data_IF_521666715313
#
_entry.id   IF_521666715313
#
_cell.length_a   1.000
_cell.length_b   1.000
_cell.length_c   1.000
_cell.angle_alpha   90.00
_cell.angle_beta   90.00
_cell.angle_gamma   90.00
#
_symmetry.space_group_name_H-M   'P 1'
#
loop_
_entity.id
_entity.type
_entity.pdbx_description
1 polymer ?
#
# COMPACT_ATOMS: atom_id res chain seq x y z
N UNK A 1 8.59 17.09 24.58
CA UNK A 1 8.33 16.32 23.92
C UNK A 1 8.19 16.17 22.51
N UNK A 2 8.21 15.61 21.83
CA UNK A 2 7.05 15.26 20.12
C UNK A 2 5.97 15.18 20.36
N UNK A 3 5.36 14.90 19.31
CA UNK A 3 3.81 14.96 18.88
C UNK A 3 3.49 13.52 19.53
N UNK A 4 4.43 12.18 19.80
CA UNK A 4 4.47 10.85 20.44
C UNK A 4 4.55 10.93 21.58
N UNK A 5 4.62 12.07 22.42
CA UNK A 5 5.31 12.18 23.68
C UNK A 5 7.01 11.22 24.49
N UNK A 6 7.69 11.59 23.05
CA UNK A 6 9.22 11.07 23.13
C UNK A 6 9.92 12.30 23.17
N UNK A 7 10.84 12.48 24.84
CA UNK A 7 11.66 13.40 24.56
C UNK A 7 13.06 12.99 23.76
N UNK A 8 13.94 13.52 22.79
CA UNK A 8 15.00 13.30 22.46
C UNK A 8 15.52 14.84 22.94
N UNK A 9 17.48 13.76 22.96
CA UNK A 9 17.94 15.03 22.75
C UNK A 9 18.05 15.92 21.56
N UNK A 10 18.43 17.53 21.23
CA UNK A 10 18.26 18.11 20.45
C UNK A 10 16.96 18.94 19.92
N UNK A 11 15.84 18.26 20.17
CA UNK A 11 14.55 18.52 20.29
C UNK A 11 14.25 18.35 18.68
N UNK A 12 13.73 19.00 17.99
CA UNK A 12 13.13 19.21 16.69
C UNK A 12 13.82 18.87 15.56
N UNK A 13 15.56 18.99 16.19
CA UNK A 13 16.55 18.79 15.15
C UNK A 13 17.15 17.02 15.41
N UNK A 14 16.21 16.61 16.43
CA UNK A 14 16.62 15.42 16.21
C UNK A 14 15.87 14.57 15.52
N UNK A 15 16.47 13.37 14.16
CA UNK A 15 15.97 13.02 13.49
C UNK A 15 15.20 11.73 13.46
N UNK A 16 14.88 11.44 14.88
CA UNK A 16 13.66 10.88 15.46
C UNK A 16 12.58 11.53 15.61
N UNK A 17 12.48 13.35 15.69
CA UNK A 17 11.38 13.71 15.67
C UNK A 17 9.82 13.38 15.26
N UNK A 18 9.00 13.07 16.37
CA UNK A 18 7.80 12.83 15.49
C UNK A 18 7.78 11.45 14.51
N UNK A 19 8.72 10.71 14.25
CA UNK A 19 8.84 9.26 13.73
C UNK A 19 8.08 8.20 14.52
N UNK A 20 8.28 8.15 16.14
CA UNK A 20 7.55 6.64 16.38
C UNK A 20 6.88 6.55 16.26
N UNK A 21 5.26 7.76 16.66
CA UNK A 21 4.26 7.19 16.08
C UNK A 21 3.48 7.78 14.84
N UNK A 22 4.54 8.40 13.81
CA UNK A 22 3.86 8.28 12.38
C UNK A 22 3.28 7.32 11.59
N UNK A 23 2.26 7.69 11.21
CA UNK A 23 1.46 6.66 10.29
C UNK A 23 2.29 6.52 8.76
N UNK A 24 2.11 5.77 8.01
CA UNK A 24 2.48 5.35 6.86
C UNK A 24 3.01 6.78 5.84
N UNK A 25 1.87 7.58 5.97
CA UNK A 25 1.94 8.99 5.39
C UNK A 25 3.31 10.15 6.25
N UNK A 26 3.47 9.56 7.39
CA UNK A 26 4.39 10.54 7.84
C UNK A 26 3.75 10.85 9.14
N UNK A 27 2.39 10.59 9.15
CA UNK A 27 1.58 11.85 9.99
C UNK A 27 1.61 11.71 11.59
N UNK A 28 2.30 12.31 12.75
CA UNK A 28 2.23 11.45 14.03
C UNK A 28 0.73 11.07 14.28
N UNK A 29 0.69 10.32 14.86
CA UNK A 29 -1.24 9.71 15.43
C UNK A 29 -1.98 9.45 14.16
N UNK A 30 -1.43 9.29 13.16
CA UNK A 30 -2.28 9.44 11.82
C UNK A 30 -2.80 7.88 12.03
N UNK A 31 -3.98 7.67 10.89
CA UNK A 31 -4.63 6.62 11.00
C UNK A 31 -4.56 5.81 9.45
N UNK A 32 -3.57 6.64 8.92
CA UNK A 32 -3.11 5.70 7.61
C UNK A 32 -2.15 4.57 7.82
N UNK A 33 -2.71 3.56 7.14
CA UNK A 33 -1.77 2.15 7.17
C UNK A 33 -1.25 1.58 5.75
N UNK A 34 -0.38 0.32 5.01
CA UNK A 34 0.16 0.00 4.55
C UNK A 34 -0.87 -0.72 3.99
N UNK A 35 -1.61 -0.95 3.05
CA UNK A 35 -2.25 -1.79 2.11
C UNK A 35 -1.57 -3.50 1.60
N UNK A 36 -2.60 -4.22 1.45
CA UNK A 36 -1.53 -5.54 0.67
C UNK A 36 -1.06 -5.05 -0.77
N UNK A 37 -1.13 -3.75 -1.35
CA UNK A 37 -0.27 -3.44 -2.73
C UNK A 37 0.99 -2.72 -2.17
N UNK A 38 1.37 -2.54 -0.42
CA UNK A 38 2.27 -1.38 -0.23
C UNK A 38 2.13 -0.42 -0.72
N UNK A 39 0.72 0.28 -0.77
CA UNK A 39 0.32 1.27 -0.74
C UNK A 39 0.12 2.07 0.59
N UNK A 40 0.44 3.44 0.86
CA UNK A 40 -0.21 3.76 2.26
C UNK A 40 -1.52 4.71 1.69
N UNK A 41 -2.24 4.01 2.70
CA UNK A 41 -4.02 4.24 2.39
C UNK A 41 -4.63 4.64 3.37
N UNK A 42 -5.66 5.13 3.41
CA UNK A 42 -6.19 5.44 4.48
C UNK A 42 -6.01 7.24 5.28
N UNK A 43 -6.27 7.79 6.19
CA UNK A 43 -6.47 8.65 6.90
C UNK A 43 -6.16 9.83 6.30
N UNK A 44 -5.16 10.66 5.85
CA UNK A 44 -5.26 11.78 5.50
C UNK A 44 -4.49 11.61 3.73
N UNK A 45 -4.17 10.38 3.36
CA UNK A 45 -3.60 10.14 1.44
C UNK A 45 -4.98 10.11 1.08
N UNK A 46 -5.98 10.09 1.05
CA UNK A 46 -7.44 10.36 0.71
C UNK A 46 -7.02 9.00 -0.39
N UNK A 47 -6.58 8.11 -0.13
CA UNK A 47 -6.57 6.74 -0.95
C UNK A 47 -7.25 5.86 -0.52
N UNK A 48 -7.85 4.74 -1.52
CA UNK A 48 -8.48 3.55 -0.46
C UNK A 48 -8.14 2.36 -0.78
N UNK A 49 -7.49 1.49 -0.06
CA UNK A 49 -6.94 -0.03 -0.74
C UNK A 49 -7.13 -0.36 -1.51
N UNK A 50 -6.17 -0.70 -2.28
CA UNK A 50 -6.61 -1.41 -3.50
C UNK A 50 -7.24 -3.07 -3.13
N UNK A 51 -8.03 -3.62 -4.10
CA UNK A 51 -8.73 -4.68 -4.30
C UNK A 51 -7.87 -5.70 -4.59
N UNK A 52 -8.21 -7.07 -4.67
CA UNK A 52 -7.32 -8.32 -5.26
C UNK A 52 -8.35 -8.64 -6.44
N UNK A 53 -7.27 -8.81 -7.72
CA UNK A 53 -7.41 -9.34 -9.03
C UNK A 53 -8.30 -10.37 -9.09
N UNK A 54 -9.01 -11.23 -10.04
CA UNK A 54 -9.33 -12.36 -10.24
C UNK A 54 -8.37 -13.57 -10.14
N UNK A 55 -7.42 -13.27 -9.75
CA UNK A 55 -6.42 -14.50 -9.79
C UNK A 55 -6.43 -14.70 -8.28
N UNK A 56 -6.45 -13.10 -7.28
CA UNK A 56 -6.43 -12.73 -6.00
C UNK A 56 -5.03 -12.63 -5.16
N UNK A 57 -4.50 -11.83 -6.81
CA UNK A 57 -3.39 -11.28 -6.44
C UNK A 57 -3.82 -9.62 -6.01
N UNK A 58 -3.25 -8.65 -4.97
CA UNK A 58 -3.49 -7.27 -4.51
C UNK A 58 -3.22 -6.48 -5.83
N UNK A 59 -3.85 -5.79 -5.89
CA UNK A 59 -3.58 -4.66 -6.98
C UNK A 59 -2.88 -5.22 -8.73
N UNK A 60 -3.72 -6.34 -8.46
CA UNK A 60 -3.38 -7.36 -9.90
C UNK A 60 -4.12 -6.82 -11.03
N UNK A 61 -3.97 -7.00 -12.08
CA UNK A 61 -4.89 -6.37 -13.86
C UNK A 61 -5.45 -7.38 -14.46
N UNK A 62 -5.92 -8.89 -13.33
CA UNK A 62 -6.61 -9.92 -14.24
C UNK A 62 -7.88 -9.22 -13.92
N UNK A 63 -8.42 -9.95 -14.95
CA UNK A 63 -9.91 -9.83 -15.35
C UNK A 63 -10.51 -10.90 -15.90
N UNK A 64 -12.09 -10.57 -15.60
CA UNK A 64 -12.61 -11.96 -16.05
C UNK A 64 -12.77 -11.81 -17.45
N UNK A 65 -12.16 -12.84 -18.31
CA UNK A 65 -12.64 -13.25 -19.88
C UNK A 65 -14.14 -13.71 -20.14
N UNK A 66 -15.12 -13.80 -20.82
CA UNK A 66 -15.91 -14.44 -21.17
C UNK A 66 -15.50 -16.10 -21.19
N UNK A 67 -14.94 -16.48 -20.87
CA UNK A 67 -14.35 -17.54 -20.89
C UNK A 67 -14.26 -18.04 -19.37
N UNK A 68 -14.93 -17.77 -18.18
CA UNK A 68 -14.78 -18.29 -17.27
C UNK A 68 -13.34 -18.22 -16.62
N UNK A 69 -12.32 -17.95 -17.37
CA UNK A 69 -11.41 -18.12 -16.44
C UNK A 69 -9.81 -16.32 -16.41
N UNK A 70 -9.70 -16.25 -15.67
CA UNK A 70 -8.79 -15.22 -14.73
C UNK A 70 -7.60 -15.08 -15.61
N UNK A 71 -7.56 -13.95 -16.34
CA UNK A 71 -6.43 -13.92 -17.60
C UNK A 71 -5.51 -12.96 -16.87
N UNK A 72 -4.68 -12.44 -17.25
CA UNK A 72 -3.70 -11.23 -17.00
C UNK A 72 -4.02 -10.35 -18.15
N UNK A 73 -4.09 -9.30 -17.77
CA UNK A 73 -4.42 -8.22 -19.48
C UNK A 73 -2.88 -7.96 -19.45
N UNK A 74 -1.95 -8.43 -20.16
CA UNK A 74 -1.02 -8.06 -20.76
C UNK A 74 -1.34 -7.81 -22.47
N UNK A 75 -0.63 -7.28 -23.05
CA UNK A 75 -1.13 -7.08 -24.12
C UNK A 75 -0.64 -8.33 -25.14
N UNK A 76 -1.75 -8.39 -26.01
CA UNK A 76 -2.19 -9.83 -26.68
C UNK A 76 -1.04 -10.74 -26.90
N UNK A 77 0.81 -10.61 -27.31
CA UNK A 77 2.06 -11.26 -27.34
C UNK A 77 2.48 -12.10 -25.95
N UNK A 78 1.89 -12.00 -25.02
CA UNK A 78 2.77 -12.37 -23.94
C UNK A 78 1.71 -13.70 -23.29
N UNK A 79 1.25 -14.29 -24.38
CA UNK A 79 0.29 -16.01 -23.76
C UNK A 79 1.97 -17.51 -23.50
N UNK A 80 2.16 -16.60 -22.38
CA UNK A 80 2.96 -17.64 -21.93
C UNK A 80 2.08 -18.11 -20.83
N UNK A 81 0.82 -19.62 -21.25
CA UNK A 81 0.32 -20.58 -20.48
C UNK A 81 0.86 -20.96 -19.52
N UNK A 82 1.49 -20.42 -18.38
CA UNK A 82 1.98 -21.37 -17.49
C UNK A 82 1.60 -22.51 -17.06
N UNK A 83 1.10 -23.15 -17.64
CA UNK A 83 0.67 -24.73 -17.56
C UNK A 83 1.43 -25.89 -17.58
N UNK A 84 2.42 -25.74 -16.93
CA UNK A 84 3.06 -27.08 -16.70
C UNK A 84 3.08 -27.58 -14.96
#
# INVERSE_FOLDING_TARGET
MDACGVCYAGGASNPLWNTTCADCAGVPNGTAFLDNCNECVGGTTGLDPCTDDCLGVPGGNAEVDAAEYATLVVPRTLVEHDLR
#
